data_IF_149488418138
#
_entry.id   IF_149488418138
#
_cell.length_a   1.000
_cell.length_b   1.000
_cell.length_c   1.000
_cell.angle_alpha   90.00
_cell.angle_beta   90.00
_cell.angle_gamma   90.00
#
_symmetry.space_group_name_H-M   'P 1'
#
loop_
_entity.id
_entity.type
_entity.pdbx_description
1 polymer ?
#
# COMPACT_ATOMS: atom_id res chain seq x y z
N UNK A 1 -37.46 16.36 -16.62
CA UNK A 1 -36.73 15.85 -15.48
C UNK A 1 -36.67 16.82 -14.57
N UNK A 2 -36.96 16.67 -12.99
CA UNK A 2 -36.14 17.83 -12.20
C UNK A 2 -35.09 17.74 -12.28
N UNK A 3 -34.07 18.63 -12.11
CA UNK A 3 -32.81 18.84 -12.19
C UNK A 3 -32.08 18.32 -10.34
N UNK A 4 -30.97 17.76 -10.67
CA UNK A 4 -30.38 17.00 -9.57
C UNK A 4 -29.53 18.25 -9.09
N UNK A 5 -29.15 17.77 -7.54
CA UNK A 5 -28.07 18.54 -7.20
C UNK A 5 -26.92 18.62 -7.67
N UNK A 6 -26.25 17.51 -8.53
CA UNK A 6 -24.91 17.60 -8.65
C UNK A 6 -25.07 18.24 -10.08
N UNK A 7 -25.97 18.63 -11.38
CA UNK A 7 -26.14 19.55 -12.28
C UNK A 7 -26.12 21.00 -12.14
N UNK A 8 -26.39 21.28 -10.29
CA UNK A 8 -26.29 22.51 -10.07
C UNK A 8 -25.13 23.15 -9.54
N UNK A 9 -25.16 21.99 -8.44
CA UNK A 9 -24.15 22.42 -7.62
C UNK A 9 -23.58 21.45 -6.58
N UNK A 10 -22.13 21.63 -6.61
CA UNK A 10 -21.03 20.74 -6.07
C UNK A 10 -19.82 21.09 -5.04
N UNK A 11 -19.11 20.95 -3.74
CA UNK A 11 -19.04 21.36 -2.95
C UNK A 11 -17.22 20.98 -3.53
N UNK A 12 -16.75 21.06 -4.68
CA UNK A 12 -15.64 20.72 -5.28
C UNK A 12 -14.17 20.90 -4.57
N UNK A 13 -13.99 21.43 -4.53
CA UNK A 13 -12.79 22.23 -3.41
C UNK A 13 -12.88 21.23 -2.07
N UNK A 14 -14.02 21.11 -1.65
CA UNK A 14 -13.79 20.67 0.09
C UNK A 14 -13.91 18.67 0.11
N UNK A 15 -14.44 18.57 -1.02
CA UNK A 15 -14.34 16.67 -1.63
C UNK A 15 -13.33 16.70 -1.78
N UNK A 16 -12.60 17.54 -2.93
CA UNK A 16 -11.17 16.98 -3.23
C UNK A 16 -10.42 17.37 -2.00
N UNK A 17 -10.12 18.05 -1.18
CA UNK A 17 -9.33 18.04 0.11
C UNK A 17 -9.42 16.95 0.62
N UNK A 18 -11.03 16.09 0.99
CA UNK A 18 -11.01 14.88 1.88
C UNK A 18 -10.51 13.62 0.93
N UNK A 19 -10.72 13.77 -0.25
CA UNK A 19 -10.09 12.80 -1.34
C UNK A 19 -8.77 12.97 -1.59
N UNK A 20 -8.13 13.69 -1.56
CA UNK A 20 -6.38 13.53 -1.34
C UNK A 20 -6.13 13.24 0.56
N UNK A 21 -7.27 13.65 1.59
CA UNK A 21 -6.43 13.41 2.68
C UNK A 21 -6.59 11.92 2.83
N UNK A 22 -8.08 11.22 2.24
CA UNK A 22 -8.42 9.61 2.17
C UNK A 22 -7.20 8.90 1.73
N UNK A 23 -5.87 9.58 0.65
CA UNK A 23 -4.86 8.37 0.17
C UNK A 23 -3.88 8.32 1.18
N UNK A 24 -3.85 8.85 2.35
CA UNK A 24 -3.04 8.54 3.77
C UNK A 24 -3.65 7.93 4.88
N UNK A 25 -4.66 7.37 4.63
CA UNK A 25 -5.19 6.73 5.43
C UNK A 25 -5.11 5.57 5.68
N UNK A 26 -4.59 4.72 6.34
CA UNK A 26 -3.96 3.48 7.19
C UNK A 26 -4.81 2.26 7.66
N UNK A 27 -5.62 2.73 8.06
CA UNK A 27 -6.87 1.98 9.25
C UNK A 27 -7.80 2.28 8.44
N UNK A 28 -8.76 1.15 8.58
CA UNK A 28 -10.08 0.94 7.97
C UNK A 28 -10.59 1.46 6.77
N UNK A 29 -9.69 1.75 6.01
CA UNK A 29 -9.88 2.02 4.68
C UNK A 29 -9.75 1.01 3.79
N UNK A 30 -10.61 0.49 2.64
CA UNK A 30 -10.44 -0.74 1.44
C UNK A 30 -9.26 -1.10 1.11
N UNK A 31 -8.12 -0.04 0.77
CA UNK A 31 -6.30 0.42 0.25
C UNK A 31 -6.10 -1.15 1.39
N UNK A 32 -6.56 -0.82 2.41
CA UNK A 32 -5.65 -1.51 3.35
C UNK A 32 -6.17 -3.28 3.20
N UNK A 33 -7.25 -3.28 2.69
CA UNK A 33 -7.05 -5.17 2.49
C UNK A 33 -7.25 -5.27 1.28
N UNK A 34 -7.30 -4.27 0.21
CA UNK A 34 -6.80 -4.92 -1.21
C UNK A 34 -6.19 -3.93 -2.15
N UNK A 35 -5.12 -3.57 -2.84
CA UNK A 35 -5.06 -2.78 -4.22
C UNK A 35 -5.22 -2.40 -5.06
N UNK A 36 -6.18 -1.61 -5.80
CA UNK A 36 -6.18 -1.44 -6.92
C UNK A 36 -5.58 -0.27 -7.44
N UNK A 37 -4.61 -0.07 -8.70
CA UNK A 37 -4.28 0.99 -9.44
C UNK A 37 -5.04 1.99 -9.67
N UNK A 38 -6.16 2.00 -10.46
CA UNK A 38 -7.24 2.73 -10.73
C UNK A 38 -8.46 3.48 -9.56
N UNK A 39 -8.16 2.59 -8.10
CA UNK A 39 -8.91 3.40 -7.44
C UNK A 39 -9.53 4.65 -6.92
N UNK A 40 -11.10 4.94 -7.40
CA UNK A 40 -11.65 6.18 -7.04
C UNK A 40 -11.82 6.56 -5.71
N UNK A 41 -11.63 8.02 -5.26
CA UNK A 41 -11.56 8.44 -3.80
C UNK A 41 -12.79 7.73 -3.47
N UNK A 42 -13.32 7.57 -1.88
CA UNK A 42 -14.45 6.91 -1.46
C UNK A 42 -15.08 8.51 -1.15
N UNK A 43 -14.55 9.49 -0.59
CA UNK A 43 -15.04 10.47 -0.33
C UNK A 43 -15.75 11.10 -1.33
N UNK A 44 -14.97 11.13 -2.62
CA UNK A 44 -15.52 11.79 -3.58
C UNK A 44 -16.85 11.09 -4.39
N UNK A 45 -16.90 9.73 -4.28
CA UNK A 45 -17.46 8.66 -4.86
C UNK A 45 -19.00 8.53 -4.14
N UNK A 46 -19.03 8.76 -2.26
CA UNK A 46 -19.86 9.03 -1.64
C UNK A 46 -20.60 10.14 -2.15
N UNK A 47 -19.78 11.26 -2.22
CA UNK A 47 -20.19 12.75 -2.34
C UNK A 47 -20.94 13.04 -4.07
N UNK A 48 -20.62 12.49 -4.79
CA UNK A 48 -21.13 12.21 -6.37
C UNK A 48 -22.72 11.44 -6.01
N UNK A 49 -22.40 10.17 -5.65
CA UNK A 49 -23.30 9.56 -5.45
C UNK A 49 -24.65 9.99 -4.61
N UNK A 50 -24.62 11.08 -3.62
CA UNK A 50 -25.18 11.41 -2.88
C UNK A 50 -26.24 12.78 -4.12
N UNK A 51 -25.19 13.32 -4.43
CA UNK A 51 -25.13 14.55 -5.03
C UNK A 51 -26.27 14.27 -6.43
N UNK A 52 -26.44 13.35 -7.08
CA UNK A 52 -26.73 13.01 -7.97
C UNK A 52 -28.03 12.38 -8.53
N UNK A 53 -28.71 11.91 -6.39
CA UNK A 53 -30.03 11.00 -6.40
C UNK A 53 -30.65 12.10 -5.30
N UNK A 54 -30.24 13.22 -4.98
CA UNK A 54 -31.53 13.89 -4.39
C UNK A 54 -31.72 15.20 -5.75
N UNK A 55 -32.93 15.97 -5.53
CA UNK A 55 -33.17 16.73 -6.07
C UNK A 55 -32.31 18.65 -6.13
N UNK A 56 -32.08 18.94 -7.30
CA UNK A 56 -31.47 20.11 -7.07
C UNK A 56 -33.02 21.27 -5.80
N UNK A 57 -32.15 22.33 -5.20
CA UNK A 57 -33.05 23.04 -4.32
C UNK A 57 -33.51 24.39 -5.39
N UNK A 58 -34.76 24.10 -5.19
CA UNK A 58 -35.52 25.27 -5.80
C UNK A 58 -35.02 26.71 -4.85
N UNK A 59 -34.15 27.47 -5.55
CA UNK A 59 -34.32 28.53 -5.33
C UNK A 59 -33.59 29.36 -3.92
N UNK A 60 -34.09 28.37 -3.21
CA UNK A 60 -33.73 29.02 -1.79
C UNK A 60 -32.45 28.88 -1.03
N UNK A 61 -31.37 29.94 -0.81
CA UNK A 61 -30.27 29.49 0.13
C UNK A 61 -29.77 28.86 0.92
N UNK A 62 -31.11 29.05 1.99
CA UNK A 62 -31.19 28.41 3.07
C UNK A 62 -30.90 26.82 3.29
N UNK A 63 -32.16 26.18 1.98
CA UNK A 63 -32.20 25.25 2.33
C UNK A 63 -30.77 24.65 1.33
N UNK A 64 -30.39 25.35 0.39
CA UNK A 64 -28.96 25.31 -0.25
C UNK A 64 -28.28 24.82 0.22
N UNK A 65 -27.66 25.60 1.12
CA UNK A 65 -26.88 26.23 1.98
C UNK A 65 -27.21 24.52 3.11
N UNK A 66 -27.95 24.22 3.46
CA UNK A 66 -27.95 23.04 4.10
C UNK A 66 -27.86 22.13 3.23
N UNK A 67 -27.90 21.59 2.32
CA UNK A 67 -27.59 20.41 1.62
C UNK A 67 -25.99 21.03 1.31
N UNK A 68 -25.81 21.88 1.36
CA UNK A 68 -24.09 21.99 0.53
C UNK A 68 -23.17 22.03 2.14
N UNK A 69 -23.37 22.19 3.46
CA UNK A 69 -22.95 22.01 4.23
C UNK A 69 -23.18 20.50 4.91
N UNK A 70 -24.49 19.76 4.20
CA UNK A 70 -24.51 18.41 4.29
C UNK A 70 -23.69 17.07 3.50
N UNK A 71 -23.37 17.48 2.37
CA UNK A 71 -22.78 16.84 1.25
C UNK A 71 -21.34 17.47 1.86
N UNK A 72 -20.38 18.22 2.14
CA UNK A 72 -19.34 18.47 2.81
C UNK A 72 -19.04 17.36 4.15
N UNK A 73 -20.29 17.65 5.05
CA UNK A 73 -20.28 16.51 6.07
C UNK A 73 -20.23 15.76 5.81
N UNK A 74 -20.66 14.50 4.56
CA UNK A 74 -20.79 13.49 4.24
C UNK A 74 -19.90 12.88 3.28
N UNK A 75 -18.84 13.92 2.80
CA UNK A 75 -18.01 13.67 2.32
C UNK A 75 -16.87 13.19 3.13
N UNK A 76 -16.63 13.35 4.64
CA UNK A 76 -15.20 13.20 5.40
C UNK A 76 -15.61 11.63 5.84
N UNK A 77 -14.36 11.04 5.20
CA UNK A 77 -13.79 10.05 5.84
C UNK A 77 -14.47 9.32 7.34
N UNK A 78 -14.31 10.07 8.52
CA UNK A 78 -14.73 10.29 9.92
C UNK A 78 -16.38 9.54 9.56
N UNK A 79 -17.03 10.16 8.44
CA UNK A 79 -18.13 10.08 8.82
C UNK A 79 -18.91 8.53 7.59
N UNK A 80 -18.04 7.82 7.46
CA UNK A 80 -18.21 7.16 6.33
C UNK A 80 -18.49 5.59 6.75
N UNK A 81 -18.84 5.43 8.35
CA UNK A 81 -19.64 4.86 9.15
C UNK A 81 -20.50 5.11 10.18
N UNK A 82 -20.41 6.80 10.33
CA UNK A 82 -21.71 7.54 11.41
C UNK A 82 -23.14 6.86 11.23
N UNK A 83 -23.55 6.23 11.96
CA UNK A 83 -25.18 5.71 11.52
C UNK A 83 -26.04 7.03 11.37
N UNK A 84 -25.46 7.94 12.27
CA UNK A 84 -26.98 9.44 12.16
C UNK A 84 -26.54 10.33 10.42
N UNK A 85 -25.37 10.23 10.35
CA UNK A 85 -25.13 10.98 8.67
C UNK A 85 -25.61 10.03 7.72
N UNK A 86 -25.27 8.85 7.93
CA UNK A 86 -25.74 8.06 6.94
C UNK A 86 -27.08 7.48 6.61
N UNK A 87 -27.65 7.32 7.46
CA UNK A 87 -29.43 7.06 7.78
C UNK A 87 -29.99 8.86 7.20
N UNK A 88 -29.41 9.83 8.04
CA UNK A 88 -30.04 10.71 7.12
C UNK A 88 -29.67 10.89 5.06
N UNK A 89 -28.48 10.27 5.24
CA UNK A 89 -28.68 10.58 3.94
C UNK A 89 -28.86 9.22 2.89
N UNK A 90 -29.46 8.26 3.63
CA UNK A 90 -30.48 7.31 3.35
C UNK A 90 -31.74 7.67 2.48
N UNK A 91 -32.24 8.48 4.28
CA UNK A 91 -33.73 8.88 3.72
C UNK A 91 -33.76 9.87 2.84
N UNK A 92 -32.96 11.26 2.74
CA UNK A 92 -33.10 11.55 1.71
C UNK A 92 -33.44 11.30 0.48
N UNK A 93 -32.25 10.53 0.17
CA UNK A 93 -32.26 9.71 -1.09
C UNK A 93 -33.63 9.34 -1.00
N UNK A 94 -34.20 8.51 -0.18
CA UNK A 94 -35.62 7.29 -0.15
C UNK A 94 -36.82 8.77 -0.39
N UNK A 95 -36.83 9.28 0.04
CA UNK A 95 -37.81 10.39 -0.47
C UNK A 95 -37.88 11.42 -1.48
N UNK A 96 -36.63 12.09 -2.14
CA UNK A 96 -36.22 12.28 -3.08
C UNK A 96 -36.34 10.77 -4.60
N UNK A 97 -36.57 9.74 -4.04
CA UNK A 97 -37.27 8.98 -5.07
C UNK A 97 -38.58 8.32 -5.05
N UNK A 98 -39.11 9.19 -4.28
CA UNK A 98 -40.45 9.01 -4.18
C UNK A 98 -40.91 7.33 -3.25
N UNK A 99 -39.91 7.57 -2.07
CA UNK A 99 -40.29 6.17 -1.46
C UNK A 99 -39.48 4.23 -1.65
N UNK A 100 -38.49 4.93 -3.55
CA UNK A 100 -38.32 3.76 -3.92
C UNK A 100 -37.07 3.64 -3.90
N UNK A 101 -36.19 2.61 -3.63
CA UNK A 101 -34.21 2.36 -3.54
C UNK A 101 -34.00 2.49 -5.19
N UNK A 102 -33.03 3.88 -5.23
CA UNK A 102 -32.40 3.72 -6.91
C UNK A 102 -31.99 2.10 -6.80
N UNK A 103 -31.31 2.41 -7.86
CA UNK A 103 -30.82 1.05 -8.63
C UNK A 103 -29.11 1.95 -9.63
N UNK A 104 -29.01 1.85 -9.19
CA UNK A 104 -27.36 2.22 -9.54
C UNK A 104 -26.41 1.06 -9.97
N UNK A 105 -26.16 1.61 -11.55
CA UNK A 105 -25.08 0.86 -12.58
C UNK A 105 -24.26 1.16 -12.58
N UNK A 106 -22.15 1.04 -12.07
CA UNK A 106 -21.28 0.67 -12.30
C UNK A 106 -20.88 -0.23 -13.37
N UNK A 107 -20.67 0.43 -14.87
CA UNK A 107 -20.24 -0.84 -16.03
C UNK A 107 -18.77 -1.08 -15.61
N UNK A 108 -18.29 0.14 -15.06
CA UNK A 108 -16.42 0.13 -14.84
C UNK A 108 -16.49 0.37 -13.33
N UNK A 109 -16.63 -1.02 -13.09
CA UNK A 109 -16.55 -0.11 -11.37
C UNK A 109 -14.92 -0.97 -10.63
N UNK A 110 -13.93 -1.41 -11.57
CA UNK A 110 -12.90 -1.88 -11.19
C UNK A 110 -12.94 -2.24 -9.91
N UNK A 111 -12.10 -1.58 -8.88
CA UNK A 111 -11.88 -1.49 -7.98
C UNK A 111 -13.09 -1.14 -6.26
N UNK A 112 -14.28 -0.72 -7.09
CA UNK A 112 -15.49 -0.93 -6.44
C UNK A 112 -15.96 0.59 -5.19
N UNK A 113 -15.02 1.43 -5.71
CA UNK A 113 -15.22 3.10 -5.00
C UNK A 113 -16.72 3.47 -5.10
N UNK A 114 -17.01 3.56 -6.12
CA UNK A 114 -18.32 4.30 -6.13
C UNK A 114 -19.66 3.17 -6.20
N UNK A 115 -19.53 1.90 -6.35
CA UNK A 115 -20.55 1.38 -5.76
C UNK A 115 -20.59 0.60 -4.33
N UNK A 116 -19.36 0.57 -3.52
CA UNK A 116 -19.44 0.61 -1.87
C UNK A 116 -20.38 1.79 -1.51
N UNK A 117 -20.39 3.08 -2.08
CA UNK A 117 -20.19 4.30 -1.89
C UNK A 117 -21.81 4.51 -2.02
N UNK A 118 -22.37 4.31 -3.26
CA UNK A 118 -23.61 3.89 -3.55
C UNK A 118 -24.59 2.99 -2.27
N UNK A 119 -23.84 1.94 -2.09
CA UNK A 119 -24.53 0.65 -1.25
C UNK A 119 -24.94 1.15 0.29
N UNK A 120 -23.44 2.02 0.63
CA UNK A 120 -23.52 2.52 1.78
C UNK A 120 -24.86 3.66 1.87
N UNK A 121 -25.43 3.75 0.89
CA UNK A 121 -26.00 5.07 0.99
C UNK A 121 -27.59 4.29 0.52
N UNK A 122 -27.46 2.74 0.76
CA UNK A 122 -28.62 2.19 0.42
C UNK A 122 -29.36 1.71 -0.67
N UNK A 123 -28.64 2.21 -1.47
CA UNK A 123 -29.06 1.94 -3.26
C UNK A 123 -29.07 0.59 -3.68
N UNK A 124 -29.66 -0.03 -4.36
CA UNK A 124 -29.23 -1.49 -4.85
C UNK A 124 -28.82 -1.13 -6.04
N UNK A 125 -27.11 -1.85 -5.91
CA UNK A 125 -26.11 -1.56 -6.72
C UNK A 125 -25.70 -2.68 -7.66
N UNK A 126 -25.63 -2.72 -9.07
CA UNK A 126 -25.23 -3.20 -10.32
C UNK A 126 -23.23 -2.97 -10.36
N UNK A 127 -22.81 -3.55 -9.94
CA UNK A 127 -21.27 -3.52 -10.26
C UNK A 127 -20.71 -5.01 -11.36
N UNK A 128 -20.21 -4.01 -12.46
CA UNK A 128 -19.69 -4.76 -13.52
C UNK A 128 -18.52 -4.70 -14.10
N UNK A 129 -17.66 -5.64 -14.23
CA UNK A 129 -16.26 -5.46 -14.44
C UNK A 129 -15.90 -6.80 -15.50
N UNK A 130 -15.01 -6.85 -16.39
CA UNK A 130 -14.41 -7.95 -17.18
C UNK A 130 -13.25 -8.62 -16.74
N UNK A 131 -12.19 -8.08 -15.84
CA UNK A 131 -11.27 -7.84 -14.89
C UNK A 131 -11.48 -9.32 -14.02
N UNK A 132 -11.05 -10.19 -13.96
CA UNK A 132 -11.40 -11.27 -13.38
C UNK A 132 -10.99 -11.36 -11.78
N UNK A 133 -10.03 -10.20 -11.61
CA UNK A 133 -9.28 -10.13 -10.59
C UNK A 133 -10.32 -8.43 -9.61
N UNK A 134 -10.82 -8.06 -10.52
CA UNK A 134 -11.74 -6.48 -10.41
C UNK A 134 -12.95 -7.52 -9.84
N UNK A 135 -13.24 -8.68 -10.68
CA UNK A 135 -14.67 -9.61 -10.26
C UNK A 135 -14.41 -9.80 -8.80
N UNK A 136 -13.29 -10.56 -8.34
CA UNK A 136 -12.97 -11.17 -7.11
C UNK A 136 -12.98 -10.10 -6.13
N UNK A 137 -12.26 -8.71 -6.18
CA UNK A 137 -12.49 -7.63 -5.38
C UNK A 137 -13.50 -7.30 -5.05
N UNK A 138 -14.46 -7.18 -6.22
CA UNK A 138 -16.16 -6.60 -6.48
C UNK A 138 -16.86 -7.42 -5.32
N UNK A 139 -16.67 -8.91 -5.39
CA UNK A 139 -17.63 -9.97 -4.47
C UNK A 139 -16.72 -9.80 -3.00
N UNK A 140 -15.60 -9.61 -2.60
CA UNK A 140 -15.07 -9.17 -1.34
C UNK A 140 -15.80 -7.80 -0.94
N UNK A 141 -15.60 -6.63 -1.80
CA UNK A 141 -16.01 -5.55 -0.89
C UNK A 141 -17.42 -5.66 -0.78
N UNK A 142 -18.07 -5.32 -2.01
CA UNK A 142 -19.73 -5.78 -1.94
C UNK A 142 -20.66 -6.48 -1.65
N UNK A 143 -20.10 -7.83 -1.44
CA UNK A 143 -21.31 -9.39 -1.81
C UNK A 143 -21.28 -9.79 -0.59
N UNK A 144 -19.57 -10.52 -0.13
CA UNK A 144 -19.32 -11.32 0.99
C UNK A 144 -19.62 -10.39 2.04
N UNK A 145 -19.08 -8.88 2.74
CA UNK A 145 -19.65 -8.64 3.72
C UNK A 145 -20.84 -8.89 3.88
N UNK A 146 -21.52 -8.72 3.24
CA UNK A 146 -23.47 -8.29 3.12
C UNK A 146 -23.79 -10.00 3.62
N UNK A 147 -23.56 -11.07 2.86
CA UNK A 147 -23.38 -12.31 2.62
C UNK A 147 -23.56 -12.83 4.10
N UNK A 148 -22.24 -12.71 4.40
CA UNK A 148 -21.31 -13.26 5.59
C UNK A 148 -20.79 -12.60 6.71
N UNK A 149 -20.89 -11.23 6.33
CA UNK A 149 -20.57 -10.43 7.42
C UNK A 149 -21.58 -10.24 8.75
N UNK A 150 -22.55 -10.50 9.16
CA UNK A 150 -23.52 -10.46 9.86
C UNK A 150 -23.08 -11.20 11.58
N UNK A 151 -23.38 -10.84 11.98
CA UNK A 151 -22.71 -10.86 13.49
C UNK A 151 -23.76 -12.46 14.33
N UNK A 152 -22.97 -12.91 14.67
CA UNK A 152 -24.20 -14.44 15.17
C UNK A 152 -23.04 -14.62 16.28
N UNK A 153 -24.22 -14.50 17.36
CA UNK A 153 -24.08 -15.56 18.80
C UNK A 153 -23.76 -16.77 18.46
N UNK A 154 -22.28 -17.25 19.34
CA UNK A 154 -21.82 -18.27 19.51
C UNK A 154 -21.90 -18.78 21.34
N UNK A 155 -22.21 -20.45 21.34
CA UNK A 155 -21.87 -20.41 22.79
C UNK A 155 -20.28 -21.10 22.59
N UNK A 156 -19.88 -20.22 23.59
CA UNK A 156 -18.18 -20.92 23.79
C UNK A 156 -17.96 -21.63 25.66
N UNK A 157 -17.26 -22.57 26.08
CA UNK A 157 -16.54 -22.69 27.04
C UNK A 157 -15.80 -22.27 27.67
N UNK A 158 -15.23 -21.25 28.51
CA UNK A 158 -14.03 -21.05 29.12
C UNK A 158 -13.22 -22.15 30.03
N UNK A 159 -12.22 -22.04 30.41
CA UNK A 159 -11.22 -22.88 30.84
C UNK A 159 -11.92 -23.35 31.79
N UNK A 160 -12.75 -23.61 32.34
CA UNK A 160 -13.12 -24.13 33.89
C UNK A 160 -14.51 -25.10 33.45
N UNK A 161 -14.85 -24.65 32.17
CA UNK A 161 -15.99 -25.29 31.25
C UNK A 161 -17.47 -24.71 31.52
N UNK A 162 -17.49 -23.43 31.95
CA UNK A 162 -18.84 -22.85 31.85
C UNK A 162 -19.04 -22.37 30.39
N UNK A 163 -20.16 -22.25 30.12
CA UNK A 163 -20.74 -21.74 28.85
C UNK A 163 -20.90 -20.36 29.12
N UNK A 164 -20.57 -19.37 27.96
CA UNK A 164 -20.75 -18.20 28.06
C UNK A 164 -20.82 -18.14 26.45
N UNK A 165 -21.90 -16.90 26.38
CA UNK A 165 -22.48 -16.47 24.51
C UNK A 165 -21.44 -15.18 24.15
N UNK A 166 -20.65 -15.52 23.10
CA UNK A 166 -19.83 -14.30 22.40
C UNK A 166 -20.67 -13.61 21.22
N UNK A 167 -20.72 -12.43 20.53
CA UNK A 167 -20.87 -12.44 19.40
C UNK A 167 -19.60 -12.12 18.48
N UNK A 168 -19.75 -13.22 17.07
CA UNK A 168 -18.67 -12.98 16.08
C UNK A 168 -19.14 -12.62 14.96
N UNK A 169 -18.08 -12.09 13.98
CA UNK A 169 -18.54 -11.59 12.65
C UNK A 169 -17.87 -13.22 11.63
N UNK A 170 -18.49 -14.02 11.54
CA UNK A 170 -18.05 -15.17 10.74
C UNK A 170 -17.35 -15.00 9.85
N UNK A 171 -17.15 -14.07 9.00
CA UNK A 171 -16.37 -13.35 7.48
C UNK A 171 -15.20 -13.47 8.05
N UNK A 172 -15.44 -12.37 9.63
CA UNK A 172 -13.79 -11.49 10.18
C UNK A 172 -13.37 -13.32 11.01
N UNK A 173 -13.95 -14.19 11.15
CA UNK A 173 -13.45 -15.10 12.02
C UNK A 173 -12.19 -15.84 10.71
N UNK A 174 -13.37 -16.40 9.17
CA UNK A 174 -13.08 -17.49 8.37
C UNK A 174 -11.76 -16.65 7.58
N UNK A 175 -11.62 -15.05 7.65
CA UNK A 175 -10.81 -14.27 6.79
C UNK A 175 -9.04 -14.27 7.89
N UNK A 176 -9.74 -14.35 9.16
CA UNK A 176 -8.13 -14.75 9.86
C UNK A 176 -7.68 -15.92 10.31
N UNK A 177 -8.24 -16.73 10.38
CA UNK A 177 -8.32 -18.13 9.85
C UNK A 177 -7.25 -18.41 8.82
N UNK A 178 -8.05 -18.39 7.44
CA UNK A 178 -7.43 -18.20 6.25
C UNK A 178 -6.15 -17.72 6.03
N UNK A 179 -6.24 -16.56 6.55
CA UNK A 179 -5.11 -15.61 6.32
C UNK A 179 -3.99 -16.30 7.47
N UNK A 180 -4.02 -16.42 8.53
CA UNK A 180 -3.28 -17.11 9.46
C UNK A 180 -2.63 -19.04 8.87
N UNK A 181 -3.63 -19.54 8.00
CA UNK A 181 -3.47 -20.76 7.44
C UNK A 181 -1.73 -20.06 5.89
N UNK A 182 -2.71 -19.42 5.36
CA UNK A 182 -1.03 -18.75 4.28
C UNK A 182 -0.07 -18.27 5.37
N UNK A 183 -0.22 -17.69 6.25
CA UNK A 183 1.10 -16.95 6.82
C UNK A 183 1.92 -18.68 7.33
N UNK A 184 0.90 -19.42 7.84
CA UNK A 184 2.03 -20.97 8.12
C UNK A 184 2.63 -21.45 7.21
N UNK A 185 1.54 -21.60 6.26
CA UNK A 185 1.85 -22.13 4.96
C UNK A 185 3.29 -21.59 4.24
N UNK A 186 3.32 -20.38 4.43
CA UNK A 186 4.21 -19.65 3.85
C UNK A 186 5.61 -19.71 4.68
N UNK A 187 5.31 -19.70 6.40
CA UNK A 187 6.42 -19.27 6.86
C UNK A 187 7.23 -20.96 6.95
N UNK A 188 6.30 -22.28 6.77
CA UNK A 188 7.20 -23.36 6.45
C UNK A 188 7.95 -23.92 5.61
N UNK A 189 7.14 -23.21 4.46
CA UNK A 189 8.20 -23.05 3.08
C UNK A 189 8.98 -22.23 2.80
N UNK A 190 8.89 -21.30 3.08
CA UNK A 190 9.82 -19.79 2.39
C UNK A 190 10.67 -19.37 3.91
N UNK A 191 10.53 -19.91 5.01
CA UNK A 191 10.67 -19.10 6.06
C UNK A 191 12.44 -19.58 6.43
N UNK A 192 12.83 -20.87 5.43
CA UNK A 192 14.36 -20.69 6.10
C UNK A 192 14.96 -19.70 4.86
N UNK A 193 14.84 -18.93 4.19
CA UNK A 193 15.21 -17.89 3.14
C UNK A 193 15.42 -16.85 4.25
N UNK A 194 14.82 -16.64 5.48
CA UNK A 194 14.74 -15.38 6.44
C UNK A 194 15.16 -16.18 7.73
N UNK A 195 16.61 -16.62 7.78
CA UNK A 195 17.20 -17.31 8.78
C UNK A 195 17.37 -15.78 9.98
N UNK A 196 17.05 -16.52 11.27
CA UNK A 196 17.33 -15.36 12.71
C UNK A 196 18.90 -15.01 12.59
N UNK A 197 19.27 -13.89 12.71
CA UNK A 197 20.97 -13.96 12.96
C UNK A 197 21.03 -14.67 14.56
N UNK A 198 22.29 -14.26 15.33
CA UNK A 198 22.87 -14.61 16.56
C UNK A 198 22.21 -14.19 17.51
N UNK A 199 21.82 -13.06 17.30
CA UNK A 199 21.04 -12.13 18.49
C UNK A 199 19.41 -12.43 18.27
N UNK A 200 19.05 -13.03 17.37
CA UNK A 200 17.72 -13.17 17.07
C UNK A 200 16.61 -12.29 16.40
N UNK A 201 17.49 -11.58 15.88
CA UNK A 201 17.22 -10.41 14.68
C UNK A 201 16.90 -11.01 13.00
N UNK A 202 15.46 -10.77 12.71
CA UNK A 202 14.83 -11.78 11.64
C UNK A 202 15.23 -10.50 10.57
N UNK A 203 15.64 -11.21 9.45
CA UNK A 203 15.74 -10.20 7.93
C UNK A 203 14.16 -9.62 7.65
N UNK A 204 13.88 -9.13 7.31
CA UNK A 204 12.41 -8.61 6.69
C UNK A 204 12.84 -7.25 5.65
N UNK A 205 13.88 -7.08 4.82
CA UNK A 205 13.96 -6.32 3.70
C UNK A 205 15.60 -6.59 3.55
N UNK A 206 15.98 -6.26 2.02
CA UNK A 206 17.66 -6.18 1.62
C UNK A 206 17.90 -4.95 0.75
N UNK A 207 18.38 -4.43 0.89
CA UNK A 207 18.77 -3.04 0.17
C UNK A 207 19.88 -3.00 -0.72
N UNK A 208 19.05 -3.67 -2.00
CA UNK A 208 20.14 -3.85 -3.31
C UNK A 208 20.20 -2.13 -4.42
N UNK A 209 21.32 -2.53 -4.64
CA UNK A 209 22.33 -0.81 -5.43
C UNK A 209 22.30 -1.50 -6.55
N UNK A 210 21.77 -1.08 -7.61
CA UNK A 210 22.36 -1.22 -9.20
C UNK A 210 23.81 -0.75 -9.00
N UNK A 211 24.50 -1.14 -10.12
CA UNK A 211 26.14 -0.83 -10.24
C UNK A 211 26.19 -0.65 -11.78
N UNK A 212 27.11 0.08 -12.23
CA UNK A 212 27.93 0.05 -13.36
C UNK A 212 29.47 0.51 -13.52
N UNK A 213 30.23 -0.10 -13.93
CA UNK A 213 31.54 -0.30 -13.95
C UNK A 213 32.19 1.36 -14.35
N UNK A 214 32.54 1.81 -13.94
CA UNK A 214 33.59 2.96 -14.21
C UNK A 214 34.15 3.33 -15.24
N UNK A 215 33.98 4.05 -16.40
CA UNK A 215 34.71 4.29 -17.98
C UNK A 215 35.88 4.97 -17.72
N UNK A 216 36.41 5.50 -17.00
CA UNK A 216 37.88 5.69 -16.67
C UNK A 216 38.74 4.27 -16.03
N UNK A 217 39.07 3.95 -17.88
CA UNK A 217 39.86 2.37 -18.01
C UNK A 217 41.09 2.22 -17.08
N UNK A 218 41.74 3.05 -16.18
CA UNK A 218 42.66 2.83 -15.16
C UNK A 218 42.01 2.70 -13.81
N UNK A 219 40.44 3.41 -13.36
CA UNK A 219 39.64 2.99 -12.36
C UNK A 219 39.00 1.63 -12.47
N UNK A 220 37.90 1.47 -13.67
CA UNK A 220 37.14 0.53 -13.62
C UNK A 220 36.26 -0.45 -12.42
N UNK A 221 36.49 1.06 -11.75
CA UNK A 221 35.74 0.87 -10.09
C UNK A 221 34.45 0.35 -10.84
N UNK A 222 33.55 -0.87 -9.03
CA UNK A 222 32.53 -0.44 -9.58
C UNK A 222 31.62 0.62 -8.99
N UNK A 223 30.86 1.00 -9.30
CA UNK A 223 30.19 2.25 -8.91
C UNK A 223 28.67 1.76 -8.50
N UNK A 224 28.02 1.97 -7.07
CA UNK A 224 27.01 1.98 -6.63
C UNK A 224 26.10 3.15 -7.07
N UNK A 225 24.81 2.98 -7.61
CA UNK A 225 23.94 3.78 -8.05
C UNK A 225 23.38 4.20 -6.67
N UNK A 226 23.03 5.04 -6.24
CA UNK A 226 21.91 5.50 -5.22
C UNK A 226 21.75 7.08 -5.53
N UNK A 227 20.07 7.60 -5.37
CA UNK A 227 20.11 8.88 -5.58
C UNK A 227 20.57 9.40 -4.04
N UNK A 228 20.56 8.95 -3.21
CA UNK A 228 20.69 9.52 -1.40
C UNK A 228 20.63 8.08 -0.83
N UNK A 229 21.30 8.45 0.25
CA UNK A 229 22.26 7.33 1.42
C UNK A 229 21.75 7.39 2.48
N UNK A 230 20.27 7.56 2.53
CA UNK A 230 19.51 7.47 4.00
C UNK A 230 18.72 5.60 3.82
N UNK A 231 19.28 5.23 4.57
CA UNK A 231 18.67 4.20 4.86
C UNK A 231 17.20 4.21 5.71
N UNK A 232 17.42 5.28 6.39
CA UNK A 232 15.83 5.63 7.41
C UNK A 232 16.31 6.92 7.87
N UNK A 233 14.99 8.17 7.14
CA UNK A 233 14.94 9.35 7.73
C UNK A 233 13.51 9.70 7.53
N UNK A 234 13.59 9.80 9.26
CA UNK A 234 12.17 10.55 10.09
C UNK A 234 12.77 11.61 11.12
N UNK A 235 11.59 11.81 11.30
CA UNK A 235 12.11 13.19 12.89
C UNK A 235 12.92 12.46 14.26
N UNK A 236 12.75 10.96 14.09
CA UNK A 236 13.04 10.77 15.05
C UNK A 236 14.44 9.78 14.99
N UNK A 237 14.29 9.41 14.28
CA UNK A 237 14.86 8.10 13.20
C UNK A 237 15.64 8.84 11.97
N UNK A 238 17.47 8.68 12.26
CA UNK A 238 18.35 9.23 10.96
C UNK A 238 19.22 8.45 10.78
N UNK A 239 19.51 6.90 9.80
CA UNK A 239 20.05 6.08 9.69
C UNK A 239 20.35 6.51 8.29
N UNK A 240 22.00 6.16 7.88
CA UNK A 240 22.18 6.46 6.49
C UNK A 240 24.00 5.13 6.26
N UNK A 241 23.88 4.91 5.23
CA UNK A 241 24.60 4.04 4.75
C UNK A 241 26.18 5.01 4.13
N UNK A 242 27.14 5.12 4.90
CA UNK A 242 27.99 5.68 4.30
C UNK A 242 29.32 5.30 3.94
N UNK A 243 29.50 5.36 2.17
CA UNK A 243 30.25 4.90 1.36
C UNK A 243 31.95 5.25 2.00
N UNK A 244 32.86 4.16 2.03
CA UNK A 244 34.35 4.89 1.82
C UNK A 244 34.94 3.74 0.69
N UNK A 245 35.89 4.30 -0.13
CA UNK A 245 37.29 4.01 -0.49
C UNK A 245 37.96 3.11 -0.16
N UNK A 246 38.38 1.82 -0.47
CA UNK A 246 39.18 0.68 0.20
C UNK A 246 40.30 0.32 -1.24
N UNK A 247 40.78 1.31 -1.36
CA UNK A 247 42.01 0.65 -2.89
C UNK A 247 41.11 1.18 -4.25
N UNK A 248 40.44 0.28 -4.64
CA UNK A 248 39.42 0.43 -6.08
C UNK A 248 37.87 -0.30 -5.75
N UNK A 249 37.99 -0.11 -4.38
CA UNK A 249 36.05 -0.63 -4.28
C UNK A 249 35.60 0.50 -3.21
N UNK A 250 34.16 0.22 -3.25
CA UNK A 250 33.45 1.33 -2.18
C UNK A 250 32.81 0.28 -1.54
N UNK A 251 33.18 0.60 -0.36
CA UNK A 251 32.73 -0.06 1.12
C UNK A 251 32.10 0.77 1.07
N UNK A 252 31.20 -0.10 2.58
CA UNK A 252 29.96 0.71 2.80
C UNK A 252 29.94 1.07 4.71
N UNK A 253 29.71 1.67 5.70
CA UNK A 253 29.67 1.71 7.11
C UNK A 253 27.87 2.08 6.97
N UNK A 254 26.93 1.61 8.25
CA UNK A 254 26.22 2.39 8.76
C UNK A 254 26.57 3.29 10.04
N UNK A 255 26.04 4.37 9.66
CA UNK A 255 26.03 5.73 10.33
C UNK A 255 24.68 6.40 10.81
N UNK A 256 24.49 7.14 11.81
CA UNK A 256 23.56 7.93 12.48
C UNK A 256 23.16 6.87 13.36
N UNK A 257 21.62 7.54 14.00
CA UNK A 257 21.63 6.48 15.12
C UNK A 257 21.13 5.60 15.46
N UNK A 258 21.86 5.50 16.66
CA UNK A 258 22.58 3.40 17.23
C UNK A 258 23.46 2.89 16.60
N UNK A 259 24.14 4.27 15.94
CA UNK A 259 25.44 3.36 14.73
C UNK A 259 26.42 4.44 15.08
N UNK A 260 27.79 3.99 14.37
CA UNK A 260 28.73 4.85 14.17
C UNK A 260 28.41 6.67 14.14
N UNK A 261 29.07 7.55 14.52
CA UNK A 261 28.52 8.63 14.44
C UNK A 261 28.64 9.12 12.89
N UNK A 262 27.56 9.84 12.67
CA UNK A 262 27.66 10.38 10.98
C UNK A 262 28.72 11.32 10.70
N UNK A 263 29.57 11.45 10.11
CA UNK A 263 30.79 12.32 9.66
C UNK A 263 30.18 13.57 9.37
N UNK A 264 30.69 14.47 9.80
CA UNK A 264 30.10 16.13 9.63
C UNK A 264 30.28 16.66 8.64
N UNK A 265 31.39 16.30 7.60
CA UNK A 265 31.21 16.54 6.25
C UNK A 265 30.67 15.34 5.01
N UNK A 266 30.12 14.50 5.81
CA UNK A 266 29.23 13.53 4.63
C UNK A 266 27.75 13.93 4.60
N UNK A 267 27.46 14.24 3.63
CA UNK A 267 26.13 14.30 3.06
C UNK A 267 25.17 13.34 2.88
N UNK A 268 24.04 12.80 3.09
CA UNK A 268 23.80 11.50 2.94
C UNK A 268 22.73 11.73 2.05
N UNK A 269 21.96 13.33 1.25
CA UNK A 269 20.87 13.30 0.38
C UNK A 269 21.80 13.64 -1.11
N UNK A 270 23.34 13.39 -1.28
CA UNK A 270 23.88 13.30 -2.26
C UNK A 270 24.30 11.68 -2.57
N UNK A 271 23.68 11.15 -3.46
CA UNK A 271 23.90 10.15 -4.05
C UNK A 271 25.10 10.14 -4.73
N UNK A 272 25.68 9.11 -5.18
CA UNK A 272 26.63 8.84 -6.72
C UNK A 272 25.45 8.97 -7.92
N UNK A 273 23.96 9.16 -8.16
CA UNK A 273 23.49 9.44 -9.22
C UNK A 273 22.47 10.17 -9.31
N UNK A 274 21.75 11.11 -10.54
CA UNK A 274 20.86 11.80 -10.22
C UNK A 274 20.59 12.27 -12.02
N UNK A 275 20.06 11.89 -12.25
CA UNK A 275 18.90 12.22 -13.50
C UNK A 275 19.80 11.12 -15.18
N UNK A 276 20.42 9.54 -14.29
CA UNK A 276 20.90 9.40 -14.71
C UNK A 276 22.84 9.16 -15.22
N UNK A 277 23.13 10.80 -14.91
CA UNK A 277 24.40 11.22 -14.71
C UNK A 277 24.85 10.55 -13.10
N UNK A 278 26.37 9.95 -13.60
CA UNK A 278 26.76 9.15 -12.05
C UNK A 278 28.24 9.55 -12.32
N UNK A 279 28.42 9.43 -10.94
CA UNK A 279 29.97 10.00 -10.49
C UNK A 279 30.60 9.17 -9.88
N UNK A 280 31.70 8.58 -9.88
CA UNK A 280 32.63 7.72 -9.45
C UNK A 280 33.21 7.58 -8.20
N UNK A 281 32.25 7.22 -7.24
CA UNK A 281 33.18 7.66 -5.70
C UNK A 281 34.88 6.86 -5.65
N UNK A 282 35.12 6.47 -6.28
CA UNK A 282 36.88 6.14 -6.34
C UNK A 282 37.62 6.83 -7.19
N UNK A 283 37.46 7.46 -8.68
CA UNK A 283 38.03 8.71 -9.22
C UNK A 283 37.56 10.07 -9.48
N UNK A 284 36.38 10.00 -9.20
CA UNK A 284 35.58 11.79 -9.15
C UNK A 284 35.18 11.45 -10.90
N UNK A 285 35.60 10.69 -11.70
CA UNK A 285 34.92 10.24 -12.91
C UNK A 285 33.11 10.54 -12.95
N UNK A 286 32.83 11.21 -14.25
CA UNK A 286 32.04 11.40 -14.64
C UNK A 286 31.42 10.84 -15.65
N UNK A 287 30.02 9.42 -15.12
CA UNK A 287 29.28 8.98 -16.44
C UNK A 287 28.17 9.74 -16.80
N UNK A 288 27.91 10.23 -18.17
CA UNK A 288 27.21 10.77 -18.55
C UNK A 288 25.65 9.70 -18.67
N UNK A 289 24.49 10.43 -19.03
CA UNK A 289 23.72 9.46 -18.88
C UNK A 289 23.00 9.23 -19.85
N UNK A 290 23.61 9.10 -20.94
CA UNK A 290 23.61 8.80 -22.37
C UNK A 290 24.57 7.41 -22.06
N UNK A 291 25.77 7.18 -21.75
CA UNK A 291 26.26 6.29 -21.56
C UNK A 291 26.36 5.45 -20.35
N UNK A 292 25.49 5.48 -19.40
CA UNK A 292 25.15 4.96 -18.10
C UNK A 292 23.75 4.04 -18.80
N UNK A 293 22.59 4.85 -19.66
CA UNK A 293 21.38 4.10 -20.06
C UNK A 293 22.18 2.84 -21.02
N UNK A 294 23.06 3.49 -21.88
CA UNK A 294 23.51 2.21 -22.67
C UNK A 294 24.12 1.25 -21.83
N UNK A 295 24.95 1.39 -20.74
CA UNK A 295 25.11 0.15 -19.82
C UNK A 295 24.59 -0.39 -19.45
N UNK A 296 23.25 -0.05 -19.08
CA UNK A 296 21.52 -0.88 -18.93
C UNK A 296 21.79 -1.88 -19.98
N UNK A 297 20.91 -0.90 -21.10
CA UNK A 297 20.65 -1.83 -22.48
C UNK A 297 21.72 -2.73 -22.62
N UNK A 298 22.96 -2.87 -22.55
CA UNK A 298 24.06 -3.78 -23.05
C UNK A 298 24.31 -4.91 -21.61
N UNK A 299 23.66 -4.67 -20.78
CA UNK A 299 23.51 -5.79 -19.95
C UNK A 299 25.12 -5.89 -19.01
N UNK A 300 25.27 -4.11 -19.19
CA UNK A 300 26.48 -4.52 -18.38
C UNK A 300 26.65 -3.31 -17.34
N UNK A 301 25.39 -3.49 -16.58
CA UNK A 301 24.87 -2.73 -15.24
C UNK A 301 24.90 -4.13 -14.24
N UNK A 302 25.46 -4.15 -12.95
CA UNK A 302 25.83 -5.35 -12.15
C UNK A 302 24.42 -4.88 -11.12
N UNK A 303 24.35 -5.49 -10.03
CA UNK A 303 23.62 -5.15 -8.90
C UNK A 303 24.89 -5.63 -7.26
N UNK A 304 24.32 -5.42 -6.31
CA UNK A 304 25.23 -5.57 -5.02
C UNK A 304 23.85 -5.24 -4.14
N UNK A 305 24.05 -6.54 -3.30
CA UNK A 305 23.02 -6.50 -1.55
C UNK A 305 24.43 -5.44 -0.86
N UNK A 306 24.04 -4.71 0.05
CA UNK A 306 24.33 -3.69 0.39
C UNK A 306 24.01 -4.13 2.20
N UNK A 307 23.10 -4.00 2.12
CA UNK A 307 22.60 -3.50 4.29
C UNK A 307 20.80 -4.69 3.84
N UNK A 308 20.80 -5.43 5.25
CA UNK A 308 19.74 -6.04 5.61
C UNK A 308 18.78 -4.92 6.80
N UNK A 309 18.01 -5.46 6.29
CA UNK A 309 16.62 -5.01 7.02
C UNK A 309 16.01 -5.70 7.91
N UNK A 310 16.60 -5.38 9.79
CA UNK A 310 16.36 -6.34 10.69
C UNK A 310 15.21 -5.94 11.33
N UNK A 311 14.14 -6.96 12.20
CA UNK A 311 13.04 -6.63 13.13
C UNK A 311 13.17 -7.74 13.79
N UNK A 312 13.16 -7.17 15.39
CA UNK A 312 13.70 -8.19 16.36
C UNK A 312 11.60 -8.61 17.15
N UNK A 313 10.80 -7.96 16.29
CA UNK A 313 9.43 -8.54 16.77
C UNK A 313 8.22 -7.29 16.11
N UNK A 314 7.39 -7.74 16.45
CA UNK A 314 6.26 -6.39 16.23
C UNK A 314 5.99 -5.34 17.19
N UNK A 315 6.32 -4.06 16.58
CA UNK A 315 6.80 -2.86 17.01
C UNK A 315 7.49 -2.83 17.35
N UNK A 316 8.76 -3.29 17.42
CA UNK A 316 10.05 -2.65 18.01
C UNK A 316 11.01 -1.83 16.98
N UNK A 317 10.33 -1.11 15.85
CA UNK A 317 11.18 -0.40 14.80
C UNK A 317 11.79 -1.21 14.04
N UNK A 318 12.81 -0.70 13.33
CA UNK A 318 13.32 -1.22 12.18
C UNK A 318 14.99 -1.34 11.92
N UNK A 319 15.85 -1.81 11.93
CA UNK A 319 17.41 -2.05 12.28
C UNK A 319 18.17 -2.18 10.98
N UNK A 320 19.30 -1.97 11.26
CA UNK A 320 19.91 -2.11 9.29
C UNK A 320 21.56 -3.16 9.79
N UNK A 321 21.97 -4.03 9.28
CA UNK A 321 23.24 -4.23 9.21
C UNK A 321 23.90 -4.47 7.59
N UNK A 322 24.89 -4.67 7.60
CA UNK A 322 26.10 -4.60 6.14
C UNK A 322 25.57 -6.00 6.00
N UNK A 323 25.39 -6.58 4.25
CA UNK A 323 25.22 -7.54 4.01
C UNK A 323 26.21 -8.51 3.85
N UNK A 324 25.99 -10.03 4.51
CA UNK A 324 27.29 -10.81 4.37
C UNK A 324 27.11 -11.86 3.01
N UNK A 325 28.08 -12.33 2.92
CA UNK A 325 27.94 -13.83 2.03
C UNK A 325 26.78 -14.50 2.69
N UNK A 326 26.60 -14.63 3.82
CA UNK A 326 25.61 -15.79 3.93
C UNK A 326 24.09 -15.05 3.96
N UNK A 327 23.96 -13.59 3.65
CA UNK A 327 22.85 -13.36 2.73
C UNK A 327 22.71 -13.55 1.48
N UNK A 328 24.06 -13.19 0.62
CA UNK A 328 23.85 -13.63 -0.90
C UNK A 328 23.82 -15.11 -1.13
N UNK A 329 24.41 -15.92 0.05
CA UNK A 329 24.22 -17.80 -0.11
C UNK A 329 22.31 -17.54 -0.20
N UNK A 330 21.88 -16.88 0.96
CA UNK A 330 20.55 -17.53 1.44
C UNK A 330 19.71 -17.15 0.04
N UNK A 331 19.99 -15.87 -0.82
CA UNK A 331 19.14 -15.38 -2.11
C UNK A 331 19.36 -15.95 -2.95
N UNK A 332 20.70 -16.64 -2.89
CA UNK A 332 20.97 -17.87 -4.22
C UNK A 332 20.06 -18.94 -4.20
N UNK A 333 20.08 -19.57 -2.96
CA UNK A 333 18.96 -21.03 -2.27
C UNK A 333 17.36 -20.32 -3.03
N UNK A 334 17.24 -19.20 -2.55
CA UNK A 334 16.10 -18.59 -2.55
C UNK A 334 15.47 -18.70 -4.29
N UNK A 335 16.41 -17.80 -5.17
CA UNK A 335 15.98 -18.04 -6.12
C UNK A 335 16.25 -19.16 -6.94
N UNK A 336 17.15 -20.05 -6.82
CA UNK A 336 17.08 -21.49 -7.10
C UNK A 336 15.76 -22.66 -7.01
N UNK A 337 15.26 -21.62 -5.89
CA UNK A 337 13.83 -22.66 -5.04
C UNK A 337 12.90 -21.93 -5.87
N UNK A 338 12.77 -20.42 -6.47
CA UNK A 338 11.63 -20.02 -6.77
C UNK A 338 11.78 -20.50 -7.81
N UNK A 339 13.18 -20.44 -8.93
CA UNK A 339 12.84 -21.67 -10.18
C UNK A 339 12.14 -22.77 -10.54
N UNK A 340 13.08 -23.69 -9.51
CA UNK A 340 12.07 -24.78 -9.22
C UNK A 340 10.75 -24.92 -9.12
N UNK A 341 10.31 -24.09 -7.56
CA UNK A 341 8.73 -24.06 -7.71
C UNK A 341 8.01 -23.43 -9.02
N UNK A 342 8.32 -22.58 -9.72
CA UNK A 342 7.73 -22.20 -10.82
C UNK A 342 7.47 -23.24 -11.94
N UNK A 343 8.41 -24.53 -12.25
CA UNK A 343 8.78 -25.20 -13.35
C UNK A 343 7.28 -26.42 -12.92
N UNK A 344 7.80 -26.40 -11.26
CA UNK A 344 6.46 -27.70 -11.22
C UNK A 344 5.35 -26.88 -11.13
N UNK A 345 4.50 -25.84 -10.89
CA UNK A 345 4.12 -24.70 -11.24
C UNK A 345 3.30 -25.24 -12.22
N UNK A 346 4.01 -24.58 -13.28
CA UNK A 346 3.67 -24.45 -14.96
C UNK A 346 3.52 -25.71 -15.17
N UNK A 347 4.15 -26.86 -14.74
CA UNK A 347 3.63 -28.23 -14.87
C UNK A 347 1.93 -29.20 -14.90
N UNK A 348 1.80 -28.72 -13.41
CA UNK A 348 0.93 -28.93 -12.60
C UNK A 348 -0.53 -27.97 -13.46
N UNK A 349 -0.16 -27.20 -13.82
CA UNK A 349 -1.31 -26.10 -14.04
C UNK A 349 -1.31 -24.92 -15.27
N UNK A 350 -0.37 -25.59 -15.98
CA UNK A 350 0.10 -24.73 -17.31
C UNK A 350 0.62 -23.01 -17.33
#
# INVERSE_FOLDING_TARGET
MKKTFIEVSFPVKEVSEESAREKNIRHGHISTLHIWWARRPLASSRATSYAALIPAVSEDPTEWNKKWQFLIKLSKWENSLNPVVIEKARKDILEANGGKVPRVLDPFSGGGSIPLEALRLGCEVHAVEYNPVAVLILKCTLEYPQKYGKPRKVKEKDKVGLEYEKEINPLLEDTQKWGNWVLESAKKEIGKFYPADEDGFIPVGYYWMRTIPCQNPICSAEIPLTANWWLAKKDNKEVALYPYVEGKEVKFKIVGDGYEKMPADFNPEKGTVSRAVAVCPVCGGVVDDDTTRKLFQQGKAGQRMVAVVLSQGKGEGKFYRLATDKDLEVFKEAERYLEEKREKLMEEWG
#
